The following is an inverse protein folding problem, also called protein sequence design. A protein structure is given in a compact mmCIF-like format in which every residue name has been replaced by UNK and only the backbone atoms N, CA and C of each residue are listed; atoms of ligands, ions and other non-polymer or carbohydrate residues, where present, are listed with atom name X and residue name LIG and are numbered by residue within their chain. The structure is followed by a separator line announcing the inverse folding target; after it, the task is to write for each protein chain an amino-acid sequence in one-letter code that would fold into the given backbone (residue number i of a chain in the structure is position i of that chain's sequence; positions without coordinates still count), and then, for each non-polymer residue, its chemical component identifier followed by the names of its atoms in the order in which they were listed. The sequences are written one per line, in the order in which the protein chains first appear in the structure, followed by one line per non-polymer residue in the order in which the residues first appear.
data_IF_583781753554
#
_entry.id   IF_583781753554
#
_cell.length_a   1.000
_cell.length_b   1.000
_cell.length_c   1.000
_cell.angle_alpha   90.00
_cell.angle_beta   90.00
_cell.angle_gamma   90.00
#
_symmetry.space_group_name_H-M   'P 1'
#
loop_
_entity.id
_entity.type
_entity.pdbx_description
1 polymer ?
#
# COMPACT_ATOMS: atom_id res chain seq x y z
N UNK A 1 -61.29 -14.61 53.09
CA UNK A 1 -61.18 -15.64 52.37
C UNK A 1 -60.44 -15.39 50.91
N UNK A 2 -59.08 -15.71 50.22
CA UNK A 2 -58.17 -15.67 49.53
C UNK A 2 -58.94 -15.33 48.02
N UNK A 3 -58.32 -14.12 47.19
CA UNK A 3 -57.38 -14.95 45.92
C UNK A 3 -57.64 -13.62 45.24
N UNK A 4 -55.96 -13.48 45.11
CA UNK A 4 -55.10 -12.78 44.02
C UNK A 4 -55.26 -12.86 42.76
N UNK A 5 -55.56 -11.69 41.58
CA UNK A 5 -55.44 -11.68 40.56
C UNK A 5 -54.48 -11.07 39.83
N UNK A 6 -52.90 -11.52 40.14
CA UNK A 6 -51.80 -10.65 39.25
C UNK A 6 -52.01 -11.34 38.05
N UNK A 7 -52.01 -9.97 36.60
CA UNK A 7 -51.78 -10.36 35.34
C UNK A 7 -50.78 -9.65 34.53
N UNK A 8 -49.14 -9.58 34.84
CA UNK A 8 -48.43 -8.79 33.75
C UNK A 8 -48.20 -10.39 32.91
N UNK A 9 -48.28 -9.30 31.32
CA UNK A 9 -47.99 -10.00 30.42
C UNK A 9 -47.34 -8.98 29.56
N UNK A 10 -45.64 -9.35 29.08
CA UNK A 10 -44.67 -8.22 28.90
C UNK A 10 -44.76 -8.39 27.58
N UNK A 11 -44.21 -7.90 26.64
CA UNK A 11 -43.39 -7.83 25.26
C UNK A 11 -44.46 -7.36 24.02
N UNK A 12 -43.70 -6.22 23.31
CA UNK A 12 -43.82 -6.11 21.93
C UNK A 12 -42.72 -5.36 21.56
N UNK A 13 -41.56 -6.01 21.00
CA UNK A 13 -40.10 -5.70 20.66
C UNK A 13 -40.48 -5.30 19.37
N UNK A 14 -40.67 -4.20 18.48
CA UNK A 14 -40.37 -3.93 17.53
C UNK A 14 -39.37 -4.49 16.67
N UNK A 15 -39.56 -5.47 15.73
CA UNK A 15 -38.17 -6.12 14.78
C UNK A 15 -38.21 -4.56 13.93
N UNK A 16 -37.32 -3.93 13.38
CA UNK A 16 -37.29 -3.46 12.34
C UNK A 16 -37.02 -4.10 11.29
N UNK A 17 -37.99 -4.25 10.32
CA UNK A 17 -38.37 -4.73 8.63
C UNK A 17 -37.22 -3.83 8.37
N UNK A 18 -35.78 -4.87 8.28
CA UNK A 18 -34.83 -4.28 7.25
C UNK A 18 -35.25 -4.78 5.73
N UNK A 19 -35.78 -4.38 4.46
CA UNK A 19 -35.99 -4.80 3.42
C UNK A 19 -34.16 -5.29 3.12
N UNK A 20 -33.76 -6.58 3.39
CA UNK A 20 -32.49 -7.15 2.68
C UNK A 20 -32.76 -6.67 0.89
N UNK A 21 -31.90 -5.95 0.41
CA UNK A 21 -31.95 -5.86 -1.40
C UNK A 21 -32.28 -7.19 -1.46
N UNK A 22 -32.36 -7.67 -2.17
CA UNK A 22 -32.71 -8.70 -3.15
C UNK A 22 -31.42 -8.71 -4.17
N UNK A 23 -29.99 -8.91 -3.85
CA UNK A 23 -28.93 -9.57 -4.80
C UNK A 23 -29.01 -10.12 -5.46
N UNK A 24 -29.87 -9.98 -6.84
CA UNK A 24 -29.83 -10.75 -8.40
C UNK A 24 -28.57 -11.21 -8.14
N UNK A 25 -28.44 -12.93 -7.17
CA UNK A 25 -27.68 -13.57 -7.88
C UNK A 25 -27.62 -13.58 -9.56
N UNK A 26 -26.69 -13.15 -10.34
CA UNK A 26 -26.36 -13.56 -11.30
C UNK A 26 -25.24 -14.82 -11.46
N UNK A 27 -25.56 -15.93 -11.99
CA UNK A 27 -25.08 -17.42 -12.30
C UNK A 27 -24.08 -17.24 -13.32
N UNK A 28 -22.85 -17.09 -12.55
CA UNK A 28 -21.77 -16.82 -12.87
C UNK A 28 -21.11 -18.94 -13.24
N UNK A 29 -21.29 -18.56 -14.21
CA UNK A 29 -20.97 -19.93 -15.06
C UNK A 29 -19.29 -19.89 -14.84
N UNK A 30 -18.70 -19.99 -14.21
CA UNK A 30 -17.13 -20.09 -14.26
C UNK A 30 -16.49 -21.51 -14.64
N UNK A 31 -15.99 -21.98 -15.66
CA UNK A 31 -15.69 -23.02 -16.59
C UNK A 31 -13.97 -22.98 -15.74
N UNK A 32 -13.79 -23.89 -15.01
CA UNK A 32 -12.64 -24.39 -14.35
C UNK A 32 -12.16 -25.24 -15.23
N UNK A 33 -11.50 -25.48 -16.51
CA UNK A 33 -11.04 -26.67 -17.31
C UNK A 33 -9.63 -26.78 -16.87
N UNK A 34 -9.04 -27.37 -15.68
CA UNK A 34 -7.59 -27.87 -15.85
C UNK A 34 -6.42 -27.19 -15.06
N UNK A 35 -6.76 -25.46 -14.49
CA UNK A 35 -5.66 -24.81 -14.29
C UNK A 35 -5.14 -24.62 -12.72
N UNK A 36 -4.21 -24.86 -12.30
CA UNK A 36 -3.56 -24.75 -10.85
C UNK A 36 -4.57 -23.74 -9.98
N UNK A 37 -5.29 -24.75 -9.24
CA UNK A 37 -5.96 -23.11 -7.91
C UNK A 37 -4.40 -22.43 -7.51
N UNK A 38 -5.19 -20.83 -7.86
CA UNK A 38 -4.02 -19.83 -6.81
C UNK A 38 -4.63 -19.73 -5.50
N UNK A 39 -3.47 -20.07 -4.76
CA UNK A 39 -3.36 -19.87 -2.90
C UNK A 39 -2.83 -18.98 -2.49
N UNK A 40 -3.38 -17.79 -2.09
CA UNK A 40 -2.63 -17.11 -0.98
C UNK A 40 -2.50 -17.60 0.35
N UNK A 41 -1.51 -17.75 0.61
CA UNK A 41 -0.75 -18.79 1.95
C UNK A 41 -0.14 -17.43 2.94
N UNK A 42 -1.15 -16.21 2.97
CA UNK A 42 -0.37 -15.38 3.53
C UNK A 42 -1.60 -14.41 4.16
N UNK A 43 -1.71 -13.52 5.06
CA UNK A 43 -2.78 -12.64 5.84
C UNK A 43 -2.70 -11.04 5.13
N UNK A 44 -3.21 -11.12 3.83
CA UNK A 44 -3.19 -9.58 3.55
C UNK A 44 -3.74 -8.50 4.64
N UNK A 45 -3.34 -7.14 4.93
CA UNK A 45 -4.41 -6.33 5.22
C UNK A 45 -4.40 -5.81 4.06
N UNK A 46 -5.78 -4.58 4.14
CA UNK A 46 -6.45 -3.98 2.91
C UNK A 46 -6.68 -2.70 3.52
N UNK A 47 -6.41 -1.96 2.96
CA UNK A 47 -6.91 -0.18 3.21
C UNK A 47 -7.68 0.32 1.67
N UNK A 48 -8.55 0.89 2.26
CA UNK A 48 -9.36 1.59 0.81
C UNK A 48 -8.70 2.85 0.28
N UNK A 49 -9.17 2.61 -0.97
CA UNK A 49 -7.83 3.81 -1.94
C UNK A 49 -9.16 4.46 -2.54
N UNK A 50 -9.26 6.18 -2.20
CA UNK A 50 -10.55 6.30 -2.78
C UNK A 50 -10.66 6.81 -4.09
N UNK A 51 -9.64 6.94 -4.75
CA UNK A 51 -9.41 7.51 -6.36
C UNK A 51 -10.36 6.40 -7.00
N UNK A 52 -9.82 4.98 -6.35
CA UNK A 52 -10.43 4.09 -7.17
C UNK A 52 -11.45 3.06 -6.68
N UNK A 53 -12.03 3.75 -5.43
CA UNK A 53 -13.31 3.52 -4.55
C UNK A 53 -13.50 1.71 -4.23
N UNK A 54 -12.14 1.05 -4.18
CA UNK A 54 -12.49 -0.35 -3.62
C UNK A 54 -11.08 -0.42 -2.57
N UNK A 55 -10.85 -1.57 -1.81
CA UNK A 55 -9.74 -1.73 -1.03
C UNK A 55 -8.66 -2.61 -1.85
N UNK A 56 -7.39 -2.23 -1.88
CA UNK A 56 -6.34 -3.05 -2.11
C UNK A 56 -5.56 -3.93 -0.65
N UNK A 57 -4.78 -4.71 -1.02
CA UNK A 57 -4.15 -5.32 0.21
C UNK A 57 -2.63 -4.66 -0.31
N UNK A 58 -2.45 -4.99 1.10
CA UNK A 58 -0.48 -4.12 1.20
C UNK A 58 0.05 -5.44 2.44
N UNK A 59 1.45 -5.12 2.21
CA UNK A 59 2.27 -6.14 2.91
C UNK A 59 2.51 -7.65 2.42
N UNK A 60 1.87 -7.74 1.64
CA UNK A 60 2.39 -9.10 1.12
C UNK A 60 2.54 -9.06 -0.52
N UNK A 61 3.14 -10.30 -0.97
CA UNK A 61 3.54 -10.48 -2.66
C UNK A 61 2.47 -10.38 -3.49
N UNK A 62 1.57 -10.03 -3.17
CA UNK A 62 0.15 -9.75 -4.38
C UNK A 62 -0.52 -8.84 -4.15
N UNK A 63 -1.24 -8.05 -4.96
CA UNK A 63 -1.98 -7.08 -5.13
C UNK A 63 -3.29 -7.31 -5.13
N UNK A 64 -4.31 -7.73 -4.15
CA UNK A 64 -5.56 -8.04 -4.22
C UNK A 64 -7.14 -7.05 -3.87
N UNK A 65 -7.48 -6.92 -5.01
CA UNK A 65 -8.78 -6.46 -4.69
C UNK A 65 -10.08 -6.56 -4.03
N UNK A 66 -10.26 -5.99 -3.17
CA UNK A 66 -11.35 -6.44 -1.98
C UNK A 66 -12.45 -5.35 -3.10
N UNK A 67 -13.43 -5.76 -3.44
CA UNK A 67 -14.49 -5.17 -4.31
C UNK A 67 -15.96 -5.98 -4.78
N UNK A 68 -17.27 -5.40 -4.18
CA UNK A 68 -18.40 -5.63 -3.99
C UNK A 68 -18.88 -7.41 -3.35
N UNK A 69 -17.87 -7.65 -2.16
CA UNK A 69 -17.92 -8.83 -1.56
C UNK A 69 -16.67 -10.01 -2.20
N UNK A 70 -15.67 -9.78 -3.51
CA UNK A 70 -15.26 -10.76 -3.99
C UNK A 70 -13.93 -9.90 -4.05
N UNK A 71 -13.05 -10.90 -4.06
CA UNK A 71 -11.01 -10.70 -4.05
C UNK A 71 -11.02 -10.72 -5.37
N UNK A 72 -10.36 -10.08 -6.15
CA UNK A 72 -10.19 -10.04 -8.01
C UNK A 72 -8.19 -9.53 -7.60
N UNK A 73 -7.72 -10.53 -8.16
CA UNK A 73 -6.19 -10.60 -8.16
C UNK A 73 -5.43 -10.62 -9.89
N UNK A 74 -4.88 -9.91 -10.76
CA UNK A 74 -4.17 -9.93 -11.27
C UNK A 74 -2.73 -10.59 -11.24
N UNK A 75 -2.26 -11.81 -12.00
CA UNK A 75 -1.40 -12.46 -11.68
C UNK A 75 -1.11 -13.21 -13.08
N UNK A 76 0.03 -13.09 -13.76
CA UNK A 76 0.72 -13.90 -14.79
C UNK A 76 -0.10 -13.23 -16.59
N UNK A 77 -0.64 -12.47 -15.96
CA UNK A 77 -1.51 -11.77 -17.55
C UNK A 77 -2.80 -12.23 -17.53
N UNK A 78 -3.46 -13.10 -16.48
CA UNK A 78 -4.46 -13.66 -16.06
C UNK A 78 -5.57 -12.55 -14.91
N UNK A 79 -6.90 -12.78 -14.69
CA UNK A 79 -7.51 -12.03 -13.79
C UNK A 79 -7.99 -13.39 -13.23
N UNK A 80 -7.86 -13.41 -11.43
CA UNK A 80 -8.36 -14.74 -11.07
C UNK A 80 -9.23 -13.77 -9.74
N UNK A 81 -10.30 -14.45 -9.27
CA UNK A 81 -11.49 -14.34 -8.38
C UNK A 81 -11.86 -14.79 -7.84
N UNK A 82 -11.99 -14.75 -6.51
CA UNK A 82 -12.06 -15.36 -5.26
C UNK A 82 -13.48 -15.01 -4.64
N UNK A 83 -14.50 -15.67 -3.67
CA UNK A 83 -15.23 -15.09 -2.60
C UNK A 83 -14.44 -15.13 -1.12
N UNK A 84 -13.08 -15.90 -1.31
CA UNK A 84 -13.05 -15.22 -0.14
C UNK A 84 -11.17 -15.45 -0.18
N UNK A 85 -10.14 -14.64 0.32
CA UNK A 85 -9.06 -14.50 -0.45
C UNK A 85 -7.87 -15.72 0.67
N UNK A 86 -8.53 -16.00 1.52
CA UNK A 86 -7.26 -16.96 2.50
C UNK A 86 -8.03 -18.26 1.65
N UNK A 87 -8.95 -18.95 2.21
CA UNK A 87 -9.79 -20.18 1.61
C UNK A 87 -10.51 -20.46 0.51
N UNK A 88 -10.75 -19.42 -0.10
CA UNK A 88 -11.82 -19.15 -1.41
C UNK A 88 -10.68 -19.87 -2.48
N UNK A 89 -11.38 -20.44 -3.73
CA UNK A 89 -11.17 -21.10 -4.59
C UNK A 89 -10.91 -19.90 -5.98
N UNK A 90 -9.98 -19.83 -5.63
CA UNK A 90 -9.45 -18.72 -7.25
C UNK A 90 -9.39 -19.36 -8.60
N UNK A 91 -10.64 -18.52 -9.15
CA UNK A 91 -10.51 -18.81 -10.34
C UNK A 91 -10.27 -18.04 -11.57
N UNK A 92 -10.09 -18.68 -12.65
CA UNK A 92 -9.84 -17.54 -13.96
C UNK A 92 -11.19 -17.23 -14.37
N UNK A 93 -10.63 -15.64 -14.46
CA UNK A 93 -12.02 -14.93 -14.53
C UNK A 93 -11.65 -13.71 -16.00
N UNK A 94 -12.74 -14.09 -17.18
CA UNK A 94 -11.83 -13.18 -18.01
C UNK A 94 -12.35 -11.60 -18.04
N UNK A 95 -11.33 -10.80 -18.64
CA UNK A 95 -11.67 -9.27 -18.59
C UNK A 95 -13.06 -8.67 -18.63
N UNK A 96 -13.81 -8.92 -19.31
CA UNK A 96 -15.05 -8.51 -19.62
C UNK A 96 -16.09 -8.75 -18.42
N UNK A 97 -16.06 -9.96 -17.44
CA UNK A 97 -16.94 -9.95 -16.41
C UNK A 97 -16.05 -9.36 -14.86
N UNK A 98 -14.83 -8.80 -15.00
CA UNK A 98 -14.70 -8.08 -13.86
C UNK A 98 -15.28 -6.67 -13.73
N UNK A 99 -15.21 -6.27 -12.70
CA UNK A 99 -16.48 -5.40 -12.58
C UNK A 99 -16.05 -4.20 -13.58
N UNK A 100 -16.51 -2.79 -13.98
CA UNK A 100 -15.83 -1.96 -15.02
C UNK A 100 -15.59 -1.29 -13.87
N UNK A 101 -15.70 -0.56 -12.71
CA UNK A 101 -14.64 0.05 -12.10
C UNK A 101 -13.30 -0.11 -11.88
N UNK A 102 -12.96 -1.41 -11.77
CA UNK A 102 -11.65 -2.21 -11.67
C UNK A 102 -11.33 -2.04 -13.67
N UNK A 103 -11.60 -2.62 -14.10
CA UNK A 103 -11.41 -3.06 -15.70
C UNK A 103 -11.65 -1.41 -16.41
N UNK A 104 -12.11 -0.44 -15.66
CA UNK A 104 -11.62 0.70 -16.57
C UNK A 104 -9.86 1.32 -16.45
N UNK A 105 -9.28 0.42 -15.35
CA UNK A 105 -7.83 1.59 -14.86
C UNK A 105 -7.07 -0.10 -15.48
N UNK A 106 -5.92 0.47 -15.79
CA UNK A 106 -4.45 -0.55 -16.37
C UNK A 106 -4.49 -0.87 -14.70
N UNK A 107 -3.54 -1.85 -14.96
CA UNK A 107 -3.00 -2.54 -13.88
C UNK A 107 -1.87 -1.92 -12.92
N UNK A 108 -1.02 -1.27 -13.80
CA UNK A 108 -0.50 -0.44 -13.35
C UNK A 108 -0.67 1.05 -13.32
N UNK A 109 -1.59 1.36 -12.99
CA UNK A 109 -2.20 2.75 -12.79
C UNK A 109 -2.73 2.11 -11.18
N UNK A 110 -3.41 1.16 -11.36
CA UNK A 110 -3.96 0.98 -9.82
C UNK A 110 -2.84 0.59 -9.15
N UNK A 111 -1.69 0.54 -9.34
CA UNK A 111 -0.94 -0.34 -8.49
C UNK A 111 -0.17 1.57 -8.45
N UNK A 112 -0.26 2.21 -9.02
CA UNK A 112 0.12 3.48 -9.09
C UNK A 112 -0.62 4.37 -7.74
N UNK A 113 -1.57 4.54 -8.07
CA UNK A 113 -2.89 4.38 -7.26
C UNK A 113 -3.01 4.20 -5.68
N UNK A 114 -2.41 2.60 -6.06
CA UNK A 114 -2.42 2.57 -4.58
C UNK A 114 -1.13 2.72 -3.72
N UNK A 115 -0.16 3.10 -4.69
CA UNK A 115 1.21 3.28 -4.01
C UNK A 115 1.23 4.78 -3.32
N UNK A 116 0.62 5.66 -4.36
CA UNK A 116 0.26 7.27 -3.84
C UNK A 116 -0.50 7.14 -2.46
N UNK A 117 -1.63 6.63 -2.25
CA UNK A 117 -2.49 6.24 -1.56
C UNK A 117 -1.52 6.27 -0.25
N UNK A 118 -0.89 4.63 -0.28
CA UNK A 118 -0.26 4.26 0.85
C UNK A 118 0.99 4.37 1.42
N UNK A 119 1.43 5.60 0.87
CA UNK A 119 2.92 6.35 1.45
C UNK A 119 2.00 7.55 1.89
N UNK A 120 0.82 8.14 1.47
CA UNK A 120 0.03 9.07 2.40
C UNK A 120 -0.33 9.07 3.40
N UNK A 121 -0.70 7.43 3.83
CA UNK A 121 -1.35 6.87 4.83
C UNK A 121 -0.06 6.64 5.74
N UNK A 122 0.60 5.81 5.54
CA UNK A 122 1.98 5.62 6.24
C UNK A 122 3.31 6.33 6.29
N UNK A 123 3.49 7.79 6.76
CA UNK A 123 4.26 8.51 6.16
C UNK A 123 5.45 7.65 6.95
N UNK A 124 5.26 7.11 8.02
CA UNK A 124 6.88 7.11 8.68
C UNK A 124 7.65 5.86 7.96
N UNK A 125 6.90 4.67 7.54
CA UNK A 125 7.50 3.80 6.60
C UNK A 125 8.25 4.09 5.49
N UNK A 126 8.31 5.60 5.09
CA UNK A 126 9.28 6.02 4.14
C UNK A 126 10.14 6.82 4.57
N UNK A 127 9.88 7.89 5.92
CA UNK A 127 10.66 8.57 6.28
C UNK A 127 12.31 8.34 6.40
N UNK A 128 12.34 6.94 7.27
CA UNK A 128 13.51 6.63 7.92
C UNK A 128 14.60 6.35 6.74
N UNK A 129 14.49 6.35 5.27
CA UNK A 129 15.15 6.20 3.72
C UNK A 129 15.87 7.53 3.87
N UNK A 130 14.98 8.05 4.12
CA UNK A 130 15.13 10.22 3.43
C UNK A 130 16.40 10.60 4.24
N UNK A 131 16.06 10.17 5.41
CA UNK A 131 16.39 11.04 6.40
C UNK A 131 18.13 10.79 6.65
N UNK A 132 18.34 9.02 6.25
CA UNK A 132 19.60 8.36 5.82
C UNK A 132 20.44 8.79 5.05
N UNK A 133 19.99 8.53 3.82
CA UNK A 133 20.21 8.96 2.54
C UNK A 133 20.82 10.68 2.71
N UNK A 134 20.18 11.66 3.60
CA UNK A 134 20.20 13.14 4.22
C UNK A 134 21.45 12.85 4.76
N UNK A 135 21.74 11.87 5.76
CA UNK A 135 23.02 12.12 6.44
C UNK A 135 24.35 11.69 5.70
N UNK A 136 24.00 10.78 4.62
CA UNK A 136 25.10 10.44 4.23
C UNK A 136 25.55 11.30 3.24
N UNK A 137 24.57 11.87 2.48
CA UNK A 137 25.09 13.01 1.55
C UNK A 137 25.72 14.46 2.56
N UNK A 138 25.45 14.93 3.81
CA UNK A 138 26.40 15.35 4.28
C UNK A 138 27.59 15.00 4.64
N UNK A 139 27.74 14.09 5.15
CA UNK A 139 29.50 13.37 5.90
C UNK A 139 29.94 13.66 4.80
N UNK A 140 29.76 13.33 3.18
CA UNK A 140 30.54 13.64 2.18
C UNK A 140 30.91 14.91 2.32
N UNK A 141 29.89 16.03 2.25
CA UNK A 141 30.61 17.40 2.05
C UNK A 141 31.23 18.02 3.11
N UNK A 142 31.09 17.77 4.75
CA UNK A 142 32.14 18.08 5.76
C UNK A 142 33.57 17.37 5.52
N UNK A 143 33.73 16.29 4.98
CA UNK A 143 35.02 15.69 4.66
C UNK A 143 35.48 16.82 3.46
N UNK A 144 34.76 16.98 2.51
CA UNK A 144 35.33 17.76 1.56
C UNK A 144 35.92 18.68 1.78
N UNK A 145 35.38 19.46 2.58
CA UNK A 145 35.42 20.66 3.03
C UNK A 145 36.90 21.22 4.08
N UNK A 146 37.12 19.94 4.96
CA UNK A 146 38.10 20.17 5.36
C UNK A 146 39.50 19.87 4.63
N UNK A 147 39.30 18.63 3.53
CA UNK A 147 40.53 18.73 2.40
C UNK A 147 40.57 20.25 2.11
N UNK A 148 39.93 20.77 1.73
CA UNK A 148 39.87 21.81 0.87
C UNK A 148 40.36 23.13 2.04
N UNK A 149 40.53 22.97 2.67
CA UNK A 149 40.96 23.65 4.34
C UNK A 149 42.48 23.78 4.45
N UNK A 150 42.48 22.51 4.36
CA UNK A 150 44.07 21.93 4.05
C UNK A 150 44.95 22.12 2.90
N UNK A 151 44.68 22.27 2.32
CA UNK A 151 45.39 22.63 0.75
C UNK A 151 45.69 24.21 0.72
N UNK A 152 45.05 25.10 1.47
CA UNK A 152 44.91 26.35 1.40
C UNK A 152 45.59 26.93 2.26
N UNK A 153 45.63 25.88 3.30
CA UNK A 153 47.01 26.44 4.59
C UNK A 153 48.17 26.20 4.13
N UNK A 154 48.49 25.02 3.64
CA UNK A 154 49.84 24.39 2.73
C UNK A 154 50.44 25.49 1.50
N UNK A 155 49.49 26.51 0.65
CA UNK A 155 49.69 27.13 0.00
C UNK A 155 50.17 28.33 0.38
N UNK A 156 49.34 28.99 1.52
CA UNK A 156 49.47 30.38 2.10
C UNK A 156 51.75 30.03 3.17
N UNK A 157 51.33 28.57 3.69
CA UNK A 157 52.88 28.70 4.08
C UNK A 157 54.33 28.75 3.36
N UNK A 158 53.96 28.31 1.96
CA UNK A 158 54.56 28.09 1.02
C UNK A 158 54.79 29.74 0.19
N UNK A 159 53.82 30.84 0.44
CA UNK A 159 53.97 31.66 -0.12
C UNK A 159 54.89 32.51 0.69
N UNK A 160 54.40 32.86 1.88
CA UNK A 160 55.09 33.52 3.21
C UNK A 160 56.44 33.21 3.23
N UNK A 161 57.24 31.89 3.00
CA UNK A 161 58.42 31.38 2.97
C UNK A 161 59.09 32.01 1.81
N UNK A 162 58.71 32.42 0.72
CA UNK A 162 59.37 32.86 -0.61
C UNK A 162 59.82 34.59 -0.59
N UNK A 163 58.42 35.21 0.33
CA UNK A 163 58.78 36.82 0.39
C UNK A 163 59.74 36.72 1.33
N UNK A 164 60.37 36.09 2.66
CA UNK A 164 60.96 36.85 3.07
C UNK A 164 62.32 36.43 2.49
N UNK A 165 62.90 35.63 1.41
CA UNK A 165 63.89 35.45 0.83
C UNK A 165 64.71 36.53 -0.38
N UNK A 166 63.37 37.58 -0.45
CA UNK A 166 63.67 38.38 -1.73
C UNK A 166 64.02 39.81 -1.22
N UNK A 167 63.87 39.47 0.65
CA UNK A 167 64.04 40.97 1.24
C UNK A 167 65.38 40.78 1.69
N UNK A 168 66.27 40.15 1.52
CA UNK A 168 67.73 39.72 2.47
C UNK A 168 68.81 40.13 1.15
N UNK A 169 68.22 40.50 -0.09
CA UNK A 169 69.57 40.33 -0.98
C UNK A 169 69.27 42.26 -1.36
N UNK A 170 69.52 43.22 -0.51
CA UNK A 170 69.54 44.78 -0.74
C UNK A 170 69.99 45.54 0.25
#
# INVERSE_FOLDING_TARGET
MKKHVLLATLAAGLLIFQPSGQVRAEIDVNINIGAPGFVVGYNPDFFYVPNLGYSISYGGPYDIISYGGYYYLYHSGRWYRSSHYRHGRWVIVDHHRIPYKIRRHDWNDIRRYRDVHYRKIHPNRFRDHRDRDRWDRNDHRDRNDRWDRNDRRDRNDRRDRNDHEWRRDR
#
